data_IF_594808586613
#
_entry.id   IF_594808586613
#
_cell.length_a   1.000
_cell.length_b   1.000
_cell.length_c   1.000
_cell.angle_alpha   90.00
_cell.angle_beta   90.00
_cell.angle_gamma   90.00
#
_symmetry.space_group_name_H-M   'P 1'
#
loop_
_entity.id
_entity.type
_entity.pdbx_description
1 polymer ?
#
# COMPACT_ATOMS: atom_id res chain seq x y z
N UNK A 1 -9.31 15.98 -38.56
CA UNK A 1 -8.08 16.13 -37.62
C UNK A 1 -8.94 16.19 -36.89
N UNK A 2 -8.98 15.31 -35.60
CA UNK A 2 -9.50 15.22 -34.43
C UNK A 2 -8.49 15.08 -33.29
N UNK A 3 -8.27 16.25 -32.56
CA UNK A 3 -6.85 16.46 -31.82
C UNK A 3 -7.67 16.17 -30.74
N UNK A 4 -6.71 14.92 -30.02
CA UNK A 4 -6.69 14.23 -28.79
C UNK A 4 -7.08 15.41 -27.23
N UNK A 5 -8.05 15.37 -27.22
CA UNK A 5 -8.11 16.00 -25.77
C UNK A 5 -7.63 15.76 -24.95
N UNK A 6 -6.54 16.39 -24.07
CA UNK A 6 -5.49 16.76 -23.12
C UNK A 6 -6.48 16.37 -21.99
N UNK A 7 -6.84 15.29 -21.43
CA UNK A 7 -6.98 15.39 -19.81
C UNK A 7 -5.79 15.62 -18.90
N UNK A 8 -6.04 16.65 -18.18
CA UNK A 8 -5.05 17.62 -17.73
C UNK A 8 -5.82 17.09 -16.40
N UNK A 9 -5.52 16.23 -15.70
CA UNK A 9 -5.48 16.21 -14.71
C UNK A 9 -4.55 17.22 -13.68
N UNK A 10 -5.36 17.94 -13.31
CA UNK A 10 -4.81 19.24 -12.47
C UNK A 10 -4.37 18.89 -11.09
N UNK A 11 -3.16 18.94 -10.72
CA UNK A 11 -2.68 18.37 -9.43
C UNK A 11 -3.33 19.27 -8.66
N UNK A 12 -3.95 18.55 -7.35
CA UNK A 12 -4.85 18.89 -6.30
C UNK A 12 -3.37 19.61 -5.82
N UNK A 13 -3.23 20.86 -5.26
CA UNK A 13 -2.76 21.49 -4.40
C UNK A 13 -1.56 20.72 -3.23
N UNK A 14 -0.25 21.08 -2.90
CA UNK A 14 0.09 20.12 -1.71
C UNK A 14 -0.67 20.23 -0.49
N UNK A 15 -1.55 21.16 -0.12
CA UNK A 15 -2.53 21.01 1.25
C UNK A 15 -3.20 19.90 1.05
N UNK A 16 -4.09 19.68 -0.31
CA UNK A 16 -5.15 18.93 -0.24
C UNK A 16 -4.40 17.65 -0.88
N UNK A 17 -3.01 17.07 -0.77
CA UNK A 17 -2.76 16.07 -1.04
C UNK A 17 -2.71 15.64 0.25
N UNK A 18 -2.38 16.01 1.32
CA UNK A 18 -1.63 15.83 2.75
C UNK A 18 -2.99 15.66 2.90
N UNK A 19 -4.01 16.25 3.07
CA UNK A 19 -5.43 15.82 3.86
C UNK A 19 -6.06 14.50 2.79
N UNK A 20 -5.54 14.21 1.22
CA UNK A 20 -6.00 12.83 0.99
C UNK A 20 -5.16 11.89 1.42
N UNK A 21 -4.17 12.06 1.83
CA UNK A 21 -3.29 10.95 2.83
C UNK A 21 -3.59 10.62 3.83
N UNK A 22 -3.62 11.71 4.73
CA UNK A 22 -4.55 12.18 6.13
C UNK A 22 -6.00 10.81 5.97
N UNK A 23 -6.68 11.06 5.29
CA UNK A 23 -8.15 10.67 5.35
C UNK A 23 -7.77 8.70 5.07
N UNK A 24 -6.70 8.73 3.84
CA UNK A 24 -6.61 7.30 3.37
C UNK A 24 -5.98 6.57 4.34
N UNK A 25 -5.42 6.93 5.02
CA UNK A 25 -4.20 6.40 6.74
C UNK A 25 -5.36 5.90 7.53
N UNK A 26 -6.63 7.12 7.93
CA UNK A 26 -7.40 6.57 8.50
C UNK A 26 -8.26 5.32 8.22
N UNK A 27 -8.79 5.80 6.86
CA UNK A 27 -10.04 4.66 6.01
C UNK A 27 -9.64 3.54 6.09
N UNK A 28 -8.00 3.50 6.02
CA UNK A 28 -6.75 1.88 5.51
C UNK A 28 -6.29 1.16 7.01
N UNK A 29 -6.49 2.15 7.99
CA UNK A 29 -6.37 1.45 9.43
C UNK A 29 -7.58 0.19 9.71
N UNK A 30 -7.06 -0.32 10.13
CA UNK A 30 -7.46 -1.83 10.92
C UNK A 30 -9.02 -1.35 11.39
N UNK A 31 -10.54 -1.79 11.53
CA UNK A 31 -11.45 -1.69 12.30
C UNK A 31 -11.27 -1.88 13.51
N UNK A 32 -11.27 -1.04 14.46
CA UNK A 32 -11.17 -1.48 16.35
C UNK A 32 -11.61 -0.31 16.95
N UNK A 33 -11.60 -0.41 18.14
CA UNK A 33 -12.21 0.70 19.20
C UNK A 33 -12.11 1.88 18.70
N UNK A 34 -11.04 2.63 17.83
CA UNK A 34 -10.92 3.81 17.64
C UNK A 34 -11.46 4.61 16.16
N UNK A 35 -12.19 3.29 15.62
CA UNK A 35 -12.97 3.18 14.26
C UNK A 35 -13.63 4.47 14.21
N UNK A 36 -14.46 5.10 15.13
CA UNK A 36 -15.45 6.08 15.78
C UNK A 36 -14.97 7.53 15.70
N UNK A 37 -13.93 7.89 15.97
CA UNK A 37 -12.78 9.19 16.40
C UNK A 37 -12.22 9.04 14.77
N UNK A 38 -11.55 7.83 14.44
CA UNK A 38 -11.48 8.17 12.71
C UNK A 38 -12.03 8.66 11.79
N UNK A 39 -13.48 8.15 11.89
CA UNK A 39 -14.19 8.50 10.97
C UNK A 39 -14.80 10.06 10.83
N UNK A 40 -15.10 10.31 12.64
CA UNK A 40 -14.91 12.16 12.84
C UNK A 40 -14.54 12.42 12.15
N UNK A 41 -12.56 12.36 12.07
CA UNK A 41 -11.34 13.44 12.08
C UNK A 41 -11.92 13.01 10.31
N UNK A 42 -12.23 12.08 9.46
CA UNK A 42 -12.51 11.82 8.29
C UNK A 42 -13.80 12.78 7.67
N UNK A 43 -14.63 12.68 8.56
CA UNK A 43 -15.74 13.40 8.08
C UNK A 43 -15.05 14.80 7.98
N UNK A 44 -14.62 15.37 8.86
CA UNK A 44 -14.26 16.91 8.58
C UNK A 44 -13.56 17.06 7.56
N UNK A 45 -12.65 15.98 7.33
CA UNK A 45 -11.51 15.76 6.17
C UNK A 45 -12.06 16.34 4.71
N UNK A 46 -13.40 15.20 4.56
CA UNK A 46 -14.11 15.43 3.45
C UNK A 46 -14.66 16.95 2.90
N UNK A 47 -15.33 17.37 3.94
CA UNK A 47 -15.71 19.03 3.91
C UNK A 47 -14.64 20.06 3.33
N UNK A 48 -13.31 19.74 3.65
CA UNK A 48 -12.56 20.41 2.57
C UNK A 48 -11.54 20.07 1.54
N UNK A 49 -11.96 18.74 1.23
CA UNK A 49 -11.32 18.25 -0.42
C UNK A 49 -12.03 19.02 -1.54
N UNK A 50 -11.27 18.95 -2.81
CA UNK A 50 -12.01 18.83 -3.94
C UNK A 50 -13.31 17.68 -4.23
N UNK A 51 -14.09 18.20 -4.76
CA UNK A 51 -15.61 17.28 -4.91
C UNK A 51 -15.03 15.77 -5.13
N UNK A 52 -14.28 15.71 -6.39
CA UNK A 52 -13.66 14.25 -6.75
C UNK A 52 -12.87 13.30 -5.77
N UNK A 53 -12.19 14.27 -5.15
CA UNK A 53 -11.56 13.41 -4.10
C UNK A 53 -12.44 13.10 -2.59
N UNK A 54 -13.34 13.91 -2.21
CA UNK A 54 -14.00 14.04 -1.26
C UNK A 54 -15.57 13.09 -1.85
N UNK A 55 -15.74 12.29 -3.09
CA UNK A 55 -16.44 11.67 -2.99
C UNK A 55 -15.61 10.11 -2.98
N UNK A 56 -14.40 9.68 -3.81
CA UNK A 56 -13.59 8.87 -3.66
C UNK A 56 -13.70 8.13 -2.13
N UNK A 57 -13.18 9.04 -1.31
CA UNK A 57 -13.09 8.57 -0.02
C UNK A 57 -14.54 8.33 0.72
N UNK A 58 -15.19 9.25 0.15
CA UNK A 58 -16.78 9.31 1.04
C UNK A 58 -17.84 7.82 0.80
N UNK A 59 -17.18 7.23 -0.17
CA UNK A 59 -17.77 5.80 -0.11
C UNK A 59 -17.29 4.75 0.55
N UNK A 60 -15.64 4.83 1.13
CA UNK A 60 -15.31 3.97 1.93
C UNK A 60 -16.09 4.34 3.36
N UNK A 61 -15.71 5.65 3.82
CA UNK A 61 -16.06 6.26 4.93
C UNK A 61 -17.51 5.80 5.33
N UNK A 62 -18.63 6.28 4.33
CA UNK A 62 -19.78 5.90 4.40
C UNK A 62 -20.18 4.02 4.69
N UNK A 63 -19.16 3.24 4.13
CA UNK A 63 -19.23 1.66 4.10
C UNK A 63 -18.91 1.54 5.45
N UNK A 64 -18.02 2.32 6.05
CA UNK A 64 -17.27 2.10 7.45
C UNK A 64 -18.54 2.31 8.45
N UNK A 65 -19.11 3.59 8.32
CA UNK A 65 -19.91 4.31 9.39
C UNK A 65 -21.10 3.42 9.07
N UNK A 66 -21.84 2.47 7.98
CA UNK A 66 -23.13 1.83 8.53
C UNK A 66 -22.47 0.48 8.13
N UNK A 67 -21.48 0.12 9.01
CA UNK A 67 -21.15 -1.34 8.88
C UNK A 67 -20.93 -1.49 10.52
N UNK A 68 -21.48 -2.61 11.21
CA UNK A 68 -20.99 -3.04 12.22
C UNK A 68 -19.79 -3.32 12.30
N UNK A 69 -19.10 -3.28 13.28
CA UNK A 69 -17.08 -3.36 13.46
C UNK A 69 -16.53 -4.23 13.53
N UNK A 70 -17.43 -5.19 13.74
CA UNK A 70 -17.00 -6.33 13.61
C UNK A 70 -16.61 -7.48 12.05
N UNK A 71 -18.21 -6.92 11.41
CA UNK A 71 -18.85 -7.40 10.08
C UNK A 71 -17.69 -6.83 9.54
N UNK A 72 -17.61 -4.94 9.53
CA UNK A 72 -15.95 -4.42 8.95
C UNK A 72 -14.48 -5.36 9.33
N UNK A 73 -14.43 -5.50 10.51
CA UNK A 73 -12.97 -6.08 10.98
C UNK A 73 -12.87 -7.19 9.95
N UNK A 74 -14.00 -8.12 9.50
CA UNK A 74 -14.26 -9.70 9.07
C UNK A 74 -13.78 -9.07 7.65
N UNK A 75 -14.26 -7.94 7.20
CA UNK A 75 -14.25 -7.53 5.08
C UNK A 75 -12.46 -7.35 5.36
N UNK A 76 -12.44 -6.13 6.55
CA UNK A 76 -11.03 -5.78 6.19
C UNK A 76 -10.11 -6.77 5.88
N UNK A 77 -10.20 -8.21 7.34
CA UNK A 77 -9.33 -8.70 6.87
C UNK A 77 -9.13 -10.06 5.72
N UNK A 78 -10.43 -9.76 5.18
CA UNK A 78 -10.63 -10.47 3.93
C UNK A 78 -10.01 -10.48 3.42
N UNK A 79 -10.30 -8.81 2.75
CA UNK A 79 -9.69 -7.85 1.99
C UNK A 79 -8.29 -7.74 1.77
N UNK A 80 -7.94 -7.61 3.05
CA UNK A 80 -6.08 -7.08 2.59
C UNK A 80 -5.43 -8.21 3.41
N UNK A 81 -5.68 -9.37 4.10
CA UNK A 81 -4.74 -9.98 4.51
C UNK A 81 -5.22 -11.41 4.08
N UNK A 82 -6.16 -12.02 3.63
CA UNK A 82 -5.80 -13.27 2.88
C UNK A 82 -6.11 -13.38 1.40
N UNK A 83 -5.75 -11.86 1.39
CA UNK A 83 -5.74 -11.75 -0.58
C UNK A 83 -4.36 -11.47 -0.81
N UNK A 84 -3.18 -12.26 -1.24
CA UNK A 84 -1.97 -11.70 -1.84
C UNK A 84 -2.55 -10.41 -2.83
N UNK A 85 -2.98 -10.30 -3.49
CA UNK A 85 -3.47 -9.17 -4.62
C UNK A 85 -3.69 -7.91 -4.06
N UNK A 86 -4.33 -8.01 -2.41
CA UNK A 86 -4.89 -6.47 -1.88
C UNK A 86 -4.04 -6.15 -0.57
N UNK A 87 -2.40 -7.19 -0.34
CA UNK A 87 -1.91 -6.17 0.58
C UNK A 87 -1.78 -5.39 0.56
N UNK A 88 -1.55 -4.59 1.77
CA UNK A 88 -1.41 -3.22 2.26
C UNK A 88 0.17 -3.01 2.49
N UNK A 89 1.17 -4.14 2.49
CA UNK A 89 2.47 -3.72 2.89
C UNK A 89 3.74 -3.65 1.14
N UNK A 90 3.68 -2.73 0.91
CA UNK A 90 4.16 -2.11 -0.14
C UNK A 90 5.98 -2.57 -0.59
N UNK A 91 6.23 -3.54 0.38
CA UNK A 91 7.61 -4.18 -0.19
C UNK A 91 7.37 -5.44 -0.44
N UNK A 92 6.23 -5.91 0.14
CA UNK A 92 5.40 -7.33 -0.46
C UNK A 92 5.34 -7.19 -1.90
N UNK A 93 5.38 -6.49 -2.27
CA UNK A 93 5.02 -6.18 -4.08
C UNK A 93 6.41 -6.26 -4.54
N UNK A 94 7.53 -5.68 -4.27
CA UNK A 94 8.74 -5.58 -5.10
C UNK A 94 9.93 -6.61 -4.32
N UNK A 95 9.86 -6.72 -3.33
CA UNK A 95 10.36 -7.75 -2.51
C UNK A 95 9.90 -9.64 -2.18
N UNK A 96 8.55 -9.57 -2.90
CA UNK A 96 7.64 -10.55 -1.93
C UNK A 96 8.22 -11.08 -0.55
N UNK A 97 7.73 -12.60 -0.42
CA UNK A 97 8.09 -13.21 0.88
C UNK A 97 9.45 -13.17 1.07
N UNK A 98 10.95 -12.80 0.62
CA UNK A 98 12.26 -13.05 0.40
C UNK A 98 13.13 -12.22 1.59
N UNK A 99 14.46 -12.67 2.15
CA UNK A 99 15.03 -12.10 2.70
C UNK A 99 15.59 -10.70 2.71
N UNK A 100 15.25 -10.05 1.16
CA UNK A 100 15.11 -8.60 0.60
C UNK A 100 14.24 -7.72 1.53
N UNK A 101 13.10 -8.51 1.72
CA UNK A 101 12.13 -7.87 2.26
C UNK A 101 12.51 -7.09 3.50
N UNK A 102 12.86 -7.38 4.34
CA UNK A 102 13.66 -7.00 6.01
C UNK A 102 14.41 -6.11 5.54
N UNK A 103 15.42 -5.50 4.57
CA UNK A 103 15.68 -4.87 4.00
C UNK A 103 15.48 -3.65 3.65
N UNK A 104 14.12 -3.58 2.39
CA UNK A 104 13.11 -2.99 1.82
C UNK A 104 12.64 -2.04 3.49
N UNK A 105 11.73 -2.82 4.38
CA UNK A 105 10.96 -2.53 5.44
C UNK A 105 11.91 -1.37 6.36
N UNK A 106 13.52 -2.09 6.35
CA UNK A 106 14.50 -0.80 7.38
C UNK A 106 14.59 0.26 6.66
N UNK A 107 14.40 0.55 5.16
CA UNK A 107 14.90 1.52 4.68
C UNK A 107 13.29 2.82 4.54
N UNK A 108 12.46 1.86 4.84
CA UNK A 108 11.22 2.89 5.19
C UNK A 108 11.37 3.79 6.94
N UNK A 109 11.97 2.72 7.33
CA UNK A 109 12.04 3.27 8.98
C UNK A 109 13.07 4.28 9.21
N UNK A 110 14.31 4.07 8.30
CA UNK A 110 15.56 4.98 8.24
C UNK A 110 14.60 6.28 7.51
N UNK A 111 14.10 6.11 6.15
CA UNK A 111 13.49 8.02 6.03
C UNK A 111 12.25 8.45 7.09
N UNK A 112 11.58 7.91 8.12
CA UNK A 112 10.77 8.05 8.81
C UNK A 112 11.94 9.01 9.93
N UNK A 113 13.12 7.91 10.37
CA UNK A 113 13.89 8.54 11.03
C UNK A 113 14.54 9.76 11.22
N UNK A 114 15.01 9.73 9.40
CA UNK A 114 15.72 10.93 8.88
C UNK A 114 14.49 12.09 8.91
N UNK A 115 13.53 12.16 9.37
CA UNK A 115 12.69 13.27 8.84
C UNK A 115 12.08 13.29 10.60
N UNK A 116 12.42 12.93 11.67
CA UNK A 116 12.55 13.01 12.81
C UNK A 116 11.35 12.33 13.73
N UNK A 117 10.67 11.09 12.72
CA UNK A 117 9.96 10.42 13.33
C UNK A 117 10.64 8.89 13.77
N UNK A 118 9.91 7.78 14.88
CA UNK A 118 9.72 6.98 15.01
C UNK A 118 9.09 6.29 14.29
N UNK A 119 9.10 4.85 13.48
CA UNK A 119 8.27 3.76 12.77
C UNK A 119 7.13 3.23 14.02
N UNK A 120 6.24 2.92 13.81
CA UNK A 120 5.03 2.74 14.57
C UNK A 120 5.95 1.13 15.58
N UNK A 121 5.51 1.25 16.72
CA UNK A 121 5.82 -0.09 16.98
C UNK A 121 4.94 -1.57 17.02
N UNK A 122 3.76 -1.24 16.71
CA UNK A 122 2.97 -2.28 16.58
C UNK A 122 2.41 -2.71 15.12
N UNK A 123 3.13 -1.85 14.00
CA UNK A 123 2.66 -1.84 12.54
C UNK A 123 4.27 -1.94 11.45
N UNK A 124 4.39 -2.59 10.74
CA UNK A 124 5.86 -2.33 10.19
C UNK A 124 5.23 -1.42 9.00
N UNK A 125 6.39 -0.82 8.68
CA UNK A 125 6.92 0.80 8.28
C UNK A 125 6.12 1.14 6.59
N UNK A 126 6.23 -0.47 5.97
CA UNK A 126 6.34 -0.13 4.39
C UNK A 126 4.31 -0.43 4.65
N UNK A 127 4.12 -0.75 5.91
CA UNK A 127 2.23 -0.39 5.31
C UNK A 127 1.51 0.46 4.91
N UNK A 128 0.79 0.63 4.03
CA UNK A 128 0.40 1.57 3.08
C UNK A 128 -0.25 2.45 4.24
N UNK A 129 -0.84 2.32 5.27
CA UNK A 129 -1.67 3.65 6.18
C UNK A 129 -0.18 4.26 6.74
N UNK A 130 0.21 3.50 7.24
CA UNK A 130 1.75 4.25 7.84
C UNK A 130 1.99 5.26 7.10
N UNK A 131 2.98 4.45 5.66
CA UNK A 131 3.44 5.69 4.77
C UNK A 131 2.56 6.44 4.31
N UNK A 132 1.26 6.76 4.70
CA UNK A 132 0.47 7.74 4.53
C UNK A 132 0.25 8.68 5.25
N UNK A 133 0.26 8.14 6.24
CA UNK A 133 0.26 8.74 7.83
C UNK A 133 1.51 9.61 8.21
N UNK A 134 2.22 9.33 7.69
CA UNK A 134 3.81 9.66 7.80
C UNK A 134 3.96 10.65 6.26
N UNK A 135 3.56 10.83 5.35
CA UNK A 135 3.21 11.56 4.40
C UNK A 135 2.38 12.81 4.48
N UNK A 136 1.31 13.05 5.14
CA UNK A 136 0.25 13.52 5.33
C UNK A 136 0.94 14.23 6.90
N UNK A 137 1.52 14.03 7.85
CA UNK A 137 1.58 14.62 8.99
C UNK A 137 3.09 15.06 9.19
N UNK A 138 3.88 13.97 8.79
CA UNK A 138 5.65 14.43 9.30
C UNK A 138 6.08 14.95 8.06
N UNK A 139 6.53 14.25 7.05
CA UNK A 139 7.06 15.16 5.98
C UNK A 139 6.58 14.06 4.45
N UNK A 140 6.06 14.96 4.32
CA UNK A 140 4.95 15.46 2.69
C UNK A 140 6.02 15.07 1.45
N UNK A 141 7.21 15.85 1.76
CA UNK A 141 8.13 15.56 0.52
C UNK A 141 8.37 13.75 0.31
N UNK A 142 9.42 13.96 1.35
CA UNK A 142 9.59 11.96 1.78
C UNK A 142 8.76 11.42 1.51
N UNK A 143 7.37 11.21 2.31
CA UNK A 143 6.31 10.91 1.93
C UNK A 143 5.56 10.25 0.69
N UNK A 144 5.78 11.59 -0.18
CA UNK A 144 5.39 11.72 -1.60
C UNK A 144 7.06 10.72 -2.29
N UNK A 145 7.55 11.19 -1.98
CA UNK A 145 9.31 10.63 -2.72
C UNK A 145 8.77 8.96 -2.40
N UNK A 146 8.34 8.42 -1.35
CA UNK A 146 8.34 6.58 -1.15
C UNK A 146 6.71 6.45 -1.59
N UNK A 147 5.80 6.83 -2.02
CA UNK A 147 4.35 6.95 -2.33
C UNK A 147 4.50 6.95 -4.13
N UNK A 148 5.17 7.41 -4.90
CA UNK A 148 6.22 7.35 -6.21
C UNK A 148 7.08 6.15 -5.92
N UNK A 149 7.92 5.82 -5.73
CA UNK A 149 8.91 4.47 -5.78
C UNK A 149 8.05 3.25 -5.69
N UNK A 150 6.72 3.53 -5.03
CA UNK A 150 5.78 2.42 -5.03
C UNK A 150 4.76 2.66 -5.53
N UNK A 151 4.80 3.54 -7.10
CA UNK A 151 3.51 3.99 -8.13
C UNK A 151 3.11 2.68 -8.75
N UNK A 152 3.56 1.59 -8.96
CA UNK A 152 3.40 0.20 -9.66
C UNK A 152 2.81 -0.63 -8.62
N UNK A 153 3.06 -1.09 -7.18
CA UNK A 153 2.40 -1.43 -6.42
C UNK A 153 0.76 -0.74 -6.06
N UNK A 154 0.85 0.65 -5.98
CA UNK A 154 -0.34 0.95 -5.68
C UNK A 154 -1.51 1.13 -6.74
N UNK A 155 -0.61 0.88 -7.86
CA UNK A 155 -1.86 1.16 -9.62
C UNK A 155 -2.29 -0.57 -9.04
N UNK A 156 -1.85 -1.88 -8.96
CA UNK A 156 -1.81 -3.34 -9.17
C UNK A 156 -2.83 -3.01 -7.88
N UNK A 157 -2.95 -2.58 -6.63
CA UNK A 157 -4.08 -2.79 -5.80
C UNK A 157 -5.01 -2.22 -6.12
N UNK A 158 -5.34 -0.93 -6.20
CA UNK A 158 -6.71 -0.13 -6.93
C UNK A 158 -7.02 -1.08 -7.76
N UNK A 159 -6.30 -1.72 -9.05
CA UNK A 159 -6.90 -2.25 -9.87
C UNK A 159 -7.40 -3.73 -9.22
N UNK A 160 -7.18 -4.21 -8.21
CA UNK A 160 -7.86 -5.62 -7.81
C UNK A 160 -8.54 -5.04 -6.53
N UNK A 161 -8.48 -3.96 -6.47
CA UNK A 161 -10.00 -3.61 -5.23
C UNK A 161 -10.74 -2.80 -6.14
N UNK A 162 -10.67 -2.64 -7.31
CA UNK A 162 -11.59 -2.29 -8.14
C UNK A 162 -12.02 -3.21 -8.87
N UNK A 163 -11.58 -4.23 -9.23
CA UNK A 163 -12.04 -5.09 -10.11
C UNK A 163 -13.02 -6.11 -9.32
N UNK A 164 -12.66 -6.15 -7.37
CA UNK A 164 -13.34 -6.98 -7.11
C UNK A 164 -14.99 -6.13 -6.22
N UNK A 165 -14.53 -4.83 -6.73
CA UNK A 165 -15.95 -3.72 -6.50
C UNK A 165 -15.89 -3.79 -4.72
N UNK A 166 -14.75 -3.70 -4.07
CA UNK A 166 -14.11 -3.60 -2.73
C UNK A 166 -14.68 -1.96 -2.42
N UNK A 167 -15.09 -2.17 -1.28
CA UNK A 167 -15.51 -0.38 -0.79
C UNK A 167 -14.51 0.32 -0.62
N UNK A 168 -12.82 -0.22 -0.57
CA UNK A 168 -11.76 0.23 -0.05
C UNK A 168 -11.08 0.84 -2.09
N UNK A 169 -12.22 0.69 -2.98
CA UNK A 169 -11.50 0.78 -4.35
C UNK A 169 -11.12 2.33 -4.49
N UNK A 170 -12.13 3.57 -3.95
CA UNK A 170 -11.96 4.89 -3.86
C UNK A 170 -11.18 5.38 -3.15
N UNK A 171 -10.70 4.95 -1.97
CA UNK A 171 -9.40 5.31 -1.34
C UNK A 171 -8.10 5.18 -1.96
N UNK A 172 -7.88 4.10 -2.36
CA UNK A 172 -6.43 3.79 -3.70
C UNK A 172 -6.77 4.87 -4.82
N UNK A 173 -7.62 5.28 -5.35
CA UNK A 173 -8.06 5.93 -6.56
C UNK A 173 -7.68 7.57 -6.33
N UNK A 174 -7.85 7.62 -4.95
CA UNK A 174 -7.92 9.09 -4.36
C UNK A 174 -6.11 9.49 -4.27
N UNK A 175 -5.59 8.38 -3.31
CA UNK A 175 -4.08 8.50 -3.58
C UNK A 175 -3.97 8.43 -4.41
N UNK A 176 -4.21 7.52 -5.78
CA UNK A 176 -3.52 7.95 -7.30
C UNK A 176 -3.45 8.44 -7.67
N UNK A 177 -4.38 9.71 -7.39
CA UNK A 177 -5.07 11.01 -7.93
C UNK A 177 -3.76 12.01 -7.73
N UNK A 178 -3.27 12.24 -6.06
CA UNK A 178 -2.77 12.94 -5.41
C UNK A 178 -1.34 12.84 -5.98
N UNK A 179 -0.72 11.76 -6.88
CA UNK A 179 0.55 11.42 -7.44
C UNK A 179 0.56 11.62 -9.25
N UNK A 180 1.67 12.26 -9.35
CA UNK A 180 2.32 11.98 -10.44
C UNK A 180 1.42 11.08 -11.45
N UNK A 181 1.20 11.45 -12.58
CA UNK A 181 0.87 10.51 -13.86
C UNK A 181 2.33 9.44 -13.76
N UNK A 182 1.58 7.92 -13.76
CA UNK A 182 2.29 7.12 -13.98
C UNK A 182 3.29 7.11 -15.14
N UNK A 183 4.34 6.71 -15.30
CA UNK A 183 5.54 6.49 -16.43
C UNK A 183 5.26 5.32 -16.99
N UNK A 184 5.24 5.20 -18.62
CA UNK A 184 5.51 4.14 -19.50
C UNK A 184 6.51 2.68 -18.47
N UNK A 185 7.44 3.31 -17.69
CA UNK A 185 8.18 1.95 -16.75
C UNK A 185 7.39 1.51 -15.68
N UNK A 186 6.39 2.46 -15.26
CA UNK A 186 5.40 2.33 -13.93
C UNK A 186 4.60 1.34 -14.49
N UNK A 187 4.18 1.35 -15.41
CA UNK A 187 2.90 0.86 -16.04
C UNK A 187 3.17 -0.91 -16.79
N UNK A 188 4.69 -0.53 -17.13
CA UNK A 188 5.49 -2.15 -17.44
C UNK A 188 5.77 -2.67 -16.29
N UNK A 189 6.20 -2.06 -15.50
CA UNK A 189 6.86 -2.57 -13.86
C UNK A 189 5.18 -3.34 -13.31
N UNK A 190 4.16 -2.67 -13.29
CA UNK A 190 2.81 -2.97 -12.65
C UNK A 190 2.58 -4.37 -13.77
N UNK A 191 2.36 -4.14 -14.84
CA UNK A 191 2.18 -5.43 -16.18
C UNK A 191 2.55 -6.46 -15.33
N UNK A 192 4.17 -6.25 -15.26
CA UNK A 192 4.75 -7.50 -14.86
C UNK A 192 4.62 -8.06 -13.57
N UNK A 193 4.00 -7.36 -12.78
CA UNK A 193 4.66 -7.94 -11.59
C UNK A 193 2.92 -8.47 -11.71
N UNK A 194 1.87 -7.93 -12.47
CA UNK A 194 0.29 -8.28 -12.36
C UNK A 194 0.80 -10.26 -12.71
N UNK A 195 1.39 -10.42 -14.08
CA UNK A 195 1.82 -11.58 -14.71
C UNK A 195 2.64 -12.71 -13.98
N UNK A 196 3.49 -12.07 -13.53
CA UNK A 196 4.47 -12.79 -12.79
C UNK A 196 4.26 -12.78 -11.08
N UNK A 197 3.26 -12.21 -10.43
CA UNK A 197 3.50 -11.98 -9.04
C UNK A 197 4.94 -11.36 -8.48
N UNK A 198 4.48 -11.48 -6.78
CA UNK A 198 5.46 -11.19 -5.94
C UNK A 198 7.09 -11.73 -6.48
N UNK A 199 8.07 -11.43 -6.10
CA UNK A 199 9.47 -12.39 -6.26
C UNK A 199 9.12 -13.44 -5.21
N UNK A 200 9.44 -14.52 -5.39
CA UNK A 200 9.71 -15.74 -4.85
C UNK A 200 10.84 -16.27 -4.37
N UNK A 201 11.39 -16.66 -2.83
CA UNK A 201 12.96 -16.92 -2.93
C UNK A 201 12.96 -18.88 -3.48
N UNK A 202 13.77 -18.86 -4.65
CA UNK A 202 13.94 -20.35 -5.15
C UNK A 202 14.62 -20.91 -4.07
N UNK A 203 13.98 -21.21 -3.18
CA UNK A 203 14.51 -21.81 -1.91
C UNK A 203 14.44 -23.77 -2.20
N UNK A 204 15.55 -24.26 -2.33
CA UNK A 204 16.18 -25.51 -2.62
C UNK A 204 15.61 -26.57 -3.39
N UNK A 205 15.16 -25.95 -4.89
CA UNK A 205 15.43 -26.86 -6.13
C UNK A 205 16.66 -27.77 -6.25
N UNK A 206 17.86 -27.75 -5.83
CA UNK A 206 18.83 -28.15 -5.84
C UNK A 206 18.82 -29.47 -5.50
N UNK A 207 18.98 -30.92 -6.05
CA UNK A 207 19.04 -31.98 -5.48
C UNK A 207 20.18 -32.17 -4.19
N UNK A 208 19.29 -32.56 -3.13
CA UNK A 208 20.73 -32.71 -1.78
C UNK A 208 21.55 -34.06 -2.11
N UNK A 209 22.21 -33.91 -2.47
CA UNK A 209 23.12 -35.05 -2.91
C UNK A 209 24.20 -35.11 -1.82
N UNK A 210 23.67 -36.36 -1.05
CA UNK A 210 24.03 -36.66 0.09
C UNK A 210 25.49 -37.61 -0.38
N UNK A 211 26.42 -36.94 -0.74
CA UNK A 211 27.80 -37.90 -0.83
C UNK A 211 28.17 -38.65 0.99
N UNK A 212 27.74 -39.58 1.27
CA UNK A 212 28.20 -40.11 1.73
C UNK A 212 29.88 -40.79 1.52
N UNK A 213 30.63 -40.05 2.50
CA UNK A 213 32.30 -40.16 1.95
C UNK A 213 32.29 -41.88 2.71
N UNK A 214 32.46 -42.83 2.06
CA UNK A 214 33.11 -44.19 2.49
C UNK A 214 33.79 -44.52 2.96
N UNK A 215 33.09 -45.48 4.34
CA UNK A 215 33.61 -45.94 5.16
C UNK A 215 34.68 -46.56 4.70
N UNK A 216 36.21 -46.06 6.07
CA UNK A 216 37.55 -46.74 5.95
C UNK A 216 37.81 -47.91 6.67
N UNK A 217 37.19 -49.05 5.83
CA UNK A 217 37.81 -50.63 6.33
C UNK A 217 38.86 -50.23 7.09
N UNK A 218 38.68 -50.71 8.47
CA UNK A 218 39.84 -51.17 9.46
C UNK A 218 41.00 -52.22 9.20
N UNK A 219 42.58 -51.70 9.07
CA UNK A 219 43.31 -52.71 9.36
C UNK A 219 43.23 -53.01 10.60
N UNK A 220 43.58 -54.35 10.51
CA UNK A 220 43.25 -55.56 11.56
C UNK A 220 45.06 -55.55 11.90
#
# INVERSE_FOLDING_TARGET
MLSPARSSHRRLGRGNDRLVWHAAALLLAYPDGDQEKRLEIVADILGHLPPEAATLLGETHRFLEETEIYSAAAQYVETFDLRRRTTLYLTYWTAGDTRNRGREILAFADVYRSSGAEPPADELADHLAVVLDFAAIVDAVAGEALLRRYRAPLELLHSALAESRSAYAGVLAAVCSTLPTATAKDVARARHLAAEGPPAEAVGLGPFTLSVPPRREGMT
#
